data_IF_897223688606
#
_entry.id   IF_897223688606
#
_cell.length_a   1.000
_cell.length_b   1.000
_cell.length_c   1.000
_cell.angle_alpha   90.00
_cell.angle_beta   90.00
_cell.angle_gamma   90.00
#
_symmetry.space_group_name_H-M   'P 1'
#
loop_
_entity.id
_entity.type
_entity.pdbx_description
1 polymer ?
#
# COMPACT_ATOMS: atom_id res chain seq x y z
N UNK A 1 -2.47 -29.32 40.03
CA UNK A 1 -3.46 -29.66 39.30
C UNK A 1 -3.36 -28.59 38.75
N UNK A 2 -2.79 -28.17 37.88
CA UNK A 2 -2.47 -26.54 36.69
C UNK A 2 -3.42 -26.85 35.66
N UNK A 3 -4.24 -25.80 35.89
CA UNK A 3 -5.65 -25.59 33.92
C UNK A 3 -4.31 -24.75 33.42
N UNK A 4 -4.62 -25.46 32.35
CA UNK A 4 -3.97 -25.29 31.11
C UNK A 4 -4.81 -23.91 30.73
N UNK A 5 -4.62 -22.50 30.45
CA UNK A 5 -4.74 -21.93 29.69
C UNK A 5 -4.70 -21.88 28.19
N UNK A 6 -5.79 -22.07 27.75
CA UNK A 6 -5.50 -21.93 26.34
C UNK A 6 -5.38 -20.80 25.35
N UNK A 7 -4.88 -20.32 24.45
CA UNK A 7 -4.22 -19.26 23.94
C UNK A 7 -5.48 -18.89 23.15
N UNK A 8 -5.93 -17.21 23.17
CA UNK A 8 -6.95 -16.74 22.51
C UNK A 8 -7.12 -17.14 20.89
N UNK A 9 -8.31 -17.78 20.44
CA UNK A 9 -8.16 -18.25 19.50
C UNK A 9 -8.23 -16.59 18.48
N UNK A 10 -7.88 -15.96 17.29
CA UNK A 10 -7.71 -14.90 16.50
C UNK A 10 -9.24 -15.13 15.61
N UNK A 11 -10.23 -14.51 16.12
CA UNK A 11 -11.50 -13.71 15.61
C UNK A 11 -11.06 -13.75 13.99
N UNK A 12 -11.49 -14.38 13.22
CA UNK A 12 -12.06 -14.39 12.18
C UNK A 12 -12.77 -13.72 11.95
N UNK A 13 -12.85 -12.29 11.52
CA UNK A 13 -14.11 -11.19 11.66
C UNK A 13 -14.47 -11.95 9.77
N UNK A 14 -15.75 -12.93 9.89
CA UNK A 14 -16.13 -13.82 8.73
C UNK A 14 -17.83 -12.32 8.69
N UNK A 15 -17.52 -11.35 7.51
CA UNK A 15 -18.69 -10.92 7.35
C UNK A 15 -19.59 -11.89 7.21
N UNK A 16 -21.00 -11.55 7.83
CA UNK A 16 -21.63 -12.27 7.83
C UNK A 16 -22.84 -11.87 7.00
N UNK A 17 -23.16 -12.10 5.82
CA UNK A 17 -24.48 -11.79 4.76
C UNK A 17 -25.72 -12.28 5.44
N UNK A 18 -25.91 -12.20 6.86
CA UNK A 18 -27.37 -13.05 7.21
C UNK A 18 -27.79 -11.86 7.97
N UNK A 19 -27.87 -10.50 7.73
CA UNK A 19 -29.07 -9.57 8.63
C UNK A 19 -29.92 -8.83 6.75
N UNK A 20 -30.79 -10.10 5.90
CA UNK A 20 -31.99 -9.13 5.85
C UNK A 20 -32.91 -9.53 6.61
N UNK A 21 -34.03 -8.11 6.76
CA UNK A 21 -35.05 -8.93 7.21
C UNK A 21 -36.04 -9.20 6.45
N UNK A 22 -37.13 -10.24 6.82
CA UNK A 22 -37.78 -10.90 6.32
C UNK A 22 -38.80 -10.30 5.31
N UNK A 23 -39.16 -10.16 4.49
CA UNK A 23 -40.52 -9.29 3.75
C UNK A 23 -41.37 -10.09 3.25
N UNK A 24 -42.40 -10.64 4.41
CA UNK A 24 -43.37 -11.34 4.44
C UNK A 24 -44.36 -10.57 3.47
N UNK A 25 -44.50 -11.90 2.38
CA UNK A 25 -45.71 -11.92 1.37
C UNK A 25 -46.96 -12.16 2.38
N UNK A 26 -47.92 -11.20 2.28
CA UNK A 26 -49.16 -11.22 2.40
C UNK A 26 -50.55 -10.70 1.39
N UNK A 27 -50.91 -11.88 0.41
CA UNK A 27 -51.97 -12.12 -0.54
C UNK A 27 -52.99 -11.56 -0.47
N UNK A 28 -53.60 -10.64 -1.53
CA UNK A 28 -55.29 -10.27 -1.51
C UNK A 28 -55.85 -9.94 -0.90
N UNK A 29 -56.53 -8.83 -1.05
CA UNK A 29 -57.98 -8.48 -1.37
C UNK A 29 -58.73 -7.39 -1.69
N UNK A 30 -59.11 -7.45 -3.08
CA UNK A 30 -59.33 -6.05 -3.46
C UNK A 30 -60.97 -5.25 -2.83
N UNK A 31 -60.85 -4.00 -2.83
CA UNK A 31 -62.00 -3.11 -3.02
C UNK A 31 -61.43 -1.62 -3.22
N UNK A 32 -62.41 -1.41 -4.43
CA UNK A 32 -62.73 0.18 -5.05
C UNK A 32 -63.10 0.72 -4.28
N UNK A 33 -62.74 2.28 -3.84
CA UNK A 33 -63.18 3.18 -3.87
C UNK A 33 -62.07 4.86 -4.04
N UNK A 34 -62.42 5.37 -4.75
CA UNK A 34 -62.66 6.53 -5.25
C UNK A 34 -61.39 7.82 -3.95
N UNK A 35 -60.63 8.56 -5.19
CA UNK A 35 -60.29 9.95 -4.98
C UNK A 35 -59.79 10.92 -3.71
N UNK A 36 -58.36 10.86 -3.73
CA UNK A 36 -58.18 12.19 -3.00
C UNK A 36 -56.36 12.11 -3.18
N UNK A 37 -55.88 13.14 -4.47
CA UNK A 37 -54.95 13.89 -4.89
C UNK A 37 -54.46 14.52 -3.53
N UNK A 38 -53.30 13.92 -3.13
CA UNK A 38 -52.56 14.37 -2.15
C UNK A 38 -51.43 14.27 -2.95
N UNK A 39 -50.40 15.34 -3.23
CA UNK A 39 -49.60 15.29 -3.53
C UNK A 39 -48.40 15.36 -2.54
N UNK A 40 -48.00 13.88 -2.63
CA UNK A 40 -46.89 13.29 -1.68
C UNK A 40 -45.66 13.89 -2.28
N UNK A 41 -45.04 15.13 -2.07
CA UNK A 41 -44.08 15.37 -2.33
C UNK A 41 -42.69 14.64 -1.64
N UNK A 42 -42.50 13.63 -2.16
CA UNK A 42 -40.69 13.42 -1.63
C UNK A 42 -40.54 13.82 -0.97
N UNK A 43 -39.77 13.79 0.03
CA UNK A 43 -38.82 14.74 0.47
C UNK A 43 -37.65 14.81 -0.01
N UNK A 44 -37.34 16.04 0.10
CA UNK A 44 -36.57 16.74 -0.86
C UNK A 44 -34.92 16.30 -0.01
N UNK A 45 -34.33 14.99 -1.01
CA UNK A 45 -32.95 14.45 -0.66
C UNK A 45 -32.18 16.05 -0.30
N UNK A 46 -31.34 15.85 0.83
CA UNK A 46 -30.65 17.19 0.93
C UNK A 46 -29.35 16.96 -0.02
N UNK A 47 -28.92 18.16 -0.55
CA UNK A 47 -27.61 17.93 -1.42
C UNK A 47 -26.21 17.26 -1.05
N UNK A 48 -25.75 16.51 -1.51
CA UNK A 48 -24.21 16.09 -0.76
C UNK A 48 -23.34 15.93 -2.04
N UNK A 49 -22.26 15.87 -1.54
CA UNK A 49 -20.94 15.79 -2.51
C UNK A 49 -20.20 14.62 -1.74
N UNK A 50 -19.41 14.38 -3.17
CA UNK A 50 -17.94 13.16 -2.74
C UNK A 50 -17.03 13.72 -1.69
N UNK A 51 -16.59 13.20 -0.77
CA UNK A 51 -16.11 13.73 0.17
C UNK A 51 -14.51 13.74 -0.28
N UNK A 52 -13.91 13.17 -0.90
CA UNK A 52 -12.87 12.87 -2.02
C UNK A 52 -12.89 13.80 -2.51
N UNK A 53 -13.40 14.18 -3.50
CA UNK A 53 -13.63 15.59 -4.22
C UNK A 53 -13.46 16.93 -3.81
N UNK A 54 -14.04 16.94 -2.51
CA UNK A 54 -14.10 18.24 -1.75
C UNK A 54 -12.87 18.66 -0.71
N UNK A 55 -12.51 17.37 -0.41
CA UNK A 55 -10.83 17.37 0.70
C UNK A 55 -9.35 17.35 -0.34
N UNK A 56 -8.67 17.87 0.35
CA UNK A 56 -7.66 18.31 -0.12
C UNK A 56 -6.36 18.73 0.95
N UNK A 57 -5.24 17.40 1.19
CA UNK A 57 -4.26 17.16 1.68
C UNK A 57 -3.18 17.53 1.74
N UNK A 58 -2.45 18.50 2.20
CA UNK A 58 -1.35 19.54 1.96
C UNK A 58 0.09 19.12 2.58
N UNK A 59 1.35 19.22 2.16
CA UNK A 59 2.40 19.63 2.94
C UNK A 59 2.84 20.64 3.24
N UNK A 60 3.30 21.12 4.49
CA UNK A 60 3.52 22.47 4.02
C UNK A 60 5.18 22.79 5.02
N UNK A 61 6.01 23.23 4.12
CA UNK A 61 7.58 23.40 5.12
C UNK A 61 7.84 24.77 5.82
N UNK A 62 7.36 25.91 4.88
CA UNK A 62 7.14 27.12 4.82
C UNK A 62 6.00 27.43 5.39
N UNK A 63 5.94 29.21 5.90
CA UNK A 63 4.85 29.74 5.97
C UNK A 63 4.24 30.54 4.63
N UNK A 64 5.30 30.67 3.92
CA UNK A 64 5.42 31.22 3.10
C UNK A 64 4.19 30.14 1.44
N UNK A 65 4.06 29.65 1.97
CA UNK A 65 3.71 28.22 0.74
C UNK A 65 2.47 28.45 0.94
N UNK A 66 1.75 29.07 2.13
CA UNK A 66 0.38 28.86 2.49
C UNK A 66 -0.26 30.26 1.62
N UNK A 67 0.58 30.90 1.29
CA UNK A 67 0.15 32.37 0.46
C UNK A 67 0.54 32.30 -0.93
N UNK A 68 0.47 31.56 -1.28
CA UNK A 68 0.98 31.37 -3.14
C UNK A 68 0.12 30.52 -3.55
N UNK A 69 -1.50 31.38 -4.15
CA UNK A 69 -2.14 30.90 -4.75
C UNK A 69 -1.73 29.69 -6.23
N UNK A 70 -2.19 28.48 -6.31
CA UNK A 70 -1.63 27.26 -6.88
C UNK A 70 -1.26 27.99 -8.47
N UNK A 71 -0.12 28.98 -8.33
CA UNK A 71 0.00 29.01 -10.06
C UNK A 71 1.42 28.10 -10.66
N UNK A 72 1.84 27.20 -9.87
CA UNK A 72 3.09 26.36 -10.27
C UNK A 72 3.05 25.07 -10.08
N UNK A 73 3.32 24.79 -10.99
CA UNK A 73 3.62 23.06 -11.26
C UNK A 73 4.10 22.31 -9.71
N UNK A 74 4.11 22.71 -8.60
CA UNK A 74 4.67 21.75 -7.41
C UNK A 74 3.47 20.78 -6.86
N UNK A 75 3.45 19.28 -7.52
CA UNK A 75 2.64 18.55 -6.87
C UNK A 75 2.72 18.16 -5.45
N UNK A 76 3.62 18.92 -4.61
CA UNK A 76 3.67 18.79 -3.08
C UNK A 76 2.58 20.37 -2.61
N UNK A 77 2.35 21.03 -3.54
CA UNK A 77 1.45 22.53 -2.84
C UNK A 77 0.26 22.36 -3.40
N UNK A 78 0.01 21.12 -4.57
CA UNK A 78 -1.72 20.34 -4.84
C UNK A 78 -2.36 20.09 -4.00
N UNK A 79 -1.17 19.46 -3.47
CA UNK A 79 -1.87 18.41 -2.32
C UNK A 79 -2.54 17.53 -2.93
N UNK A 80 -3.17 16.47 -1.82
CA UNK A 80 -3.07 14.56 -2.38
C UNK A 80 -4.95 14.71 -2.33
N UNK A 81 -6.03 14.30 -2.79
CA UNK A 81 -7.25 14.12 -2.98
C UNK A 81 -7.03 12.34 -1.60
N UNK A 82 -7.74 12.41 -0.78
CA UNK A 82 -7.81 11.04 -0.17
C UNK A 82 -8.68 10.03 -1.25
N UNK A 83 -7.84 8.58 -0.91
CA UNK A 83 -8.32 7.70 -1.56
C UNK A 83 -9.30 6.94 -0.82
N UNK A 84 -9.73 7.02 0.39
CA UNK A 84 -10.76 6.91 1.67
C UNK A 84 -11.27 7.36 2.48
N UNK A 85 -12.56 8.11 2.78
CA UNK A 85 -13.05 8.54 3.33
C UNK A 85 -14.11 8.06 4.31
N UNK A 86 -14.52 7.12 3.83
CA UNK A 86 -15.46 6.29 4.50
C UNK A 86 -15.78 5.87 6.21
N UNK A 87 -14.82 5.97 7.16
CA UNK A 87 -13.94 5.86 8.28
C UNK A 87 -14.92 8.06 8.76
N UNK A 88 -14.46 8.73 8.36
CA UNK A 88 -15.04 10.05 8.64
C UNK A 88 -16.33 10.20 7.99
N UNK A 89 -16.93 9.86 7.01
CA UNK A 89 -18.15 10.31 6.10
C UNK A 89 -18.55 9.20 5.79
N UNK A 90 -19.83 9.16 6.19
CA UNK A 90 -20.75 8.19 5.72
C UNK A 90 -21.22 8.06 4.03
N UNK A 91 -21.16 6.86 3.63
CA UNK A 91 -21.13 6.95 2.28
C UNK A 91 -19.97 7.40 1.27
N UNK A 92 -19.33 8.34 2.06
CA UNK A 92 -18.41 8.74 1.69
C UNK A 92 -18.99 9.97 1.23
N UNK A 93 -19.95 10.78 1.34
CA UNK A 93 -20.40 12.10 0.91
C UNK A 93 -20.60 13.06 2.21
N UNK A 94 -20.36 14.14 1.85
CA UNK A 94 -20.91 15.67 2.74
C UNK A 94 -22.21 15.77 2.43
N UNK A 95 -22.59 15.68 3.29
CA UNK A 95 -24.38 16.28 3.54
C UNK A 95 -24.41 17.79 3.31
N UNK A 96 -25.38 18.21 2.75
CA UNK A 96 -25.58 19.38 3.10
C UNK A 96 -24.55 20.54 2.18
N UNK A 97 -24.03 19.89 0.74
CA UNK A 97 -23.38 20.54 0.14
C UNK A 97 -23.31 20.03 -1.39
N UNK A 98 -24.05 20.61 -1.84
CA UNK A 98 -23.65 20.35 -4.16
C UNK A 98 -22.49 20.28 -4.43
N UNK A 99 -21.89 19.49 -5.17
CA UNK A 99 -20.51 19.67 -5.77
C UNK A 99 -19.98 20.76 -5.94
N UNK A 100 -18.88 21.01 -5.70
CA UNK A 100 -18.37 22.18 -5.71
C UNK A 100 -18.53 23.56 -4.83
N UNK A 101 -19.51 23.56 -4.24
CA UNK A 101 -20.11 24.00 -2.93
C UNK A 101 -19.33 24.43 -1.48
N UNK A 102 -18.78 23.37 -0.79
CA UNK A 102 -17.63 23.40 -0.37
C UNK A 102 -16.20 22.57 -0.43
N UNK A 103 -15.26 22.96 0.06
CA UNK A 103 -13.77 22.67 -0.31
C UNK A 103 -13.14 22.87 1.33
N UNK A 104 -12.38 22.01 1.35
CA UNK A 104 -11.82 21.57 2.64
C UNK A 104 -10.57 20.97 2.25
N UNK A 105 -9.49 22.05 2.76
CA UNK A 105 -8.05 21.85 3.13
C UNK A 105 -7.29 21.50 4.34
N UNK A 106 -6.65 20.52 4.10
CA UNK A 106 -5.89 19.77 5.53
C UNK A 106 -4.19 20.27 5.24
N UNK A 107 -3.74 21.12 5.74
CA UNK A 107 -2.26 21.70 5.65
C UNK A 107 -1.78 20.68 7.05
N UNK A 108 -0.64 20.08 6.45
CA UNK A 108 0.09 19.60 7.74
C UNK A 108 1.16 19.84 7.67
N UNK A 109 2.38 20.43 9.16
CA UNK A 109 3.88 20.61 8.71
C UNK A 109 4.53 19.06 8.40
N UNK A 110 5.22 19.26 7.14
CA UNK A 110 5.92 18.42 6.51
C UNK A 110 6.91 17.25 7.89
N UNK A 111 7.75 18.05 8.79
CA UNK A 111 8.17 17.21 9.52
C UNK A 111 7.49 17.08 10.69
N UNK A 112 6.86 17.80 11.42
CA UNK A 112 6.13 18.27 12.28
C UNK A 112 4.73 17.48 12.50
N UNK A 113 3.95 17.57 11.66
CA UNK A 113 3.13 16.86 11.11
C UNK A 113 1.54 17.71 12.48
N UNK A 114 1.74 18.70 12.91
CA UNK A 114 0.63 19.25 13.42
C UNK A 114 -0.39 20.51 11.87
N UNK A 115 -1.38 20.18 12.45
CA UNK A 115 -2.30 20.18 11.09
C UNK A 115 -2.97 21.47 11.30
N UNK A 116 -3.36 22.08 10.15
CA UNK A 116 -4.34 23.46 9.96
C UNK A 116 -5.66 22.71 8.98
N UNK A 117 -6.79 23.12 9.45
CA UNK A 117 -7.92 22.75 8.73
C UNK A 117 -8.67 24.10 8.38
N UNK A 118 -8.87 24.13 6.94
CA UNK A 118 -9.43 25.43 6.10
C UNK A 118 -10.75 24.63 5.70
N UNK A 119 -12.00 25.66 5.94
CA UNK A 119 -13.22 25.04 4.78
C UNK A 119 -13.58 26.03 4.37
N UNK A 120 -14.09 26.37 2.93
CA UNK A 120 -14.34 27.30 1.97
C UNK A 120 -15.86 26.90 1.98
N UNK A 121 -16.60 27.95 1.75
CA UNK A 121 -17.96 27.70 1.28
C UNK A 121 -18.49 28.63 -0.06
N UNK A 122 -18.92 28.17 -0.80
CA UNK A 122 -19.19 28.76 -1.97
C UNK A 122 -20.20 30.26 -1.37
N UNK A 123 -21.25 30.12 -0.49
CA UNK A 123 -21.75 31.07 0.03
C UNK A 123 -21.62 31.54 1.38
N UNK A 124 -20.77 32.41 1.80
CA UNK A 124 -19.82 32.97 3.24
C UNK A 124 -20.87 33.11 3.99
N UNK A 125 -22.23 32.87 4.00
CA UNK A 125 -23.16 32.76 4.97
C UNK A 125 -22.97 31.34 5.97
N UNK A 126 -22.05 30.77 6.65
CA UNK A 126 -21.59 29.28 7.53
C UNK A 126 -23.07 28.82 7.22
N UNK A 127 -22.71 28.27 6.23
CA UNK A 127 -23.90 26.91 6.10
C UNK A 127 -23.73 25.87 7.24
N UNK A 128 -25.01 25.48 7.41
CA UNK A 128 -25.62 24.80 8.74
C UNK A 128 -24.72 23.88 9.05
N UNK A 129 -24.20 23.00 8.13
CA UNK A 129 -23.18 22.11 7.88
C UNK A 129 -21.71 21.98 8.57
N UNK A 130 -21.38 23.25 8.21
CA UNK A 130 -19.76 23.24 8.04
C UNK A 130 -19.62 22.85 9.87
N UNK A 131 -19.52 23.36 10.69
CA UNK A 131 -19.55 22.41 11.93
C UNK A 131 -19.77 21.12 12.41
N UNK A 132 -20.83 20.67 11.59
CA UNK A 132 -20.44 19.25 11.62
C UNK A 132 -19.73 18.08 11.25
N UNK A 133 -19.17 18.97 9.51
CA UNK A 133 -17.58 18.55 8.96
C UNK A 133 -16.63 18.49 9.76
N UNK A 134 -16.52 19.79 10.44
CA UNK A 134 -14.93 20.67 11.11
C UNK A 134 -15.46 19.79 12.60
N UNK A 135 -16.58 19.41 13.35
CA UNK A 135 -16.45 18.19 14.19
C UNK A 135 -16.00 17.02 14.19
N UNK A 136 -16.28 15.99 12.48
CA UNK A 136 -16.25 14.92 12.09
C UNK A 136 -14.31 14.90 12.01
N UNK A 137 -13.88 16.03 11.27
CA UNK A 137 -12.59 16.27 11.03
C UNK A 137 -11.58 16.13 12.33
N UNK A 138 -11.85 17.24 13.57
CA UNK A 138 -11.47 17.27 14.56
C UNK A 138 -11.40 16.11 15.43
N UNK A 139 -12.16 15.15 15.53
CA UNK A 139 -12.11 13.75 16.08
C UNK A 139 -11.08 13.07 15.41
N UNK A 140 -10.94 12.72 14.13
CA UNK A 140 -9.61 12.33 13.35
C UNK A 140 -8.28 12.60 13.45
N UNK A 141 -8.34 13.89 14.02
CA UNK A 141 -6.72 14.92 14.22
C UNK A 141 -6.89 15.18 15.77
N UNK A 142 -5.13 15.33 16.24
CA UNK A 142 -5.06 15.17 17.44
C UNK A 142 -5.51 16.04 18.29
N UNK A 143 -6.29 16.39 18.91
CA UNK A 143 -6.66 17.69 19.77
C UNK A 143 -6.03 18.68 19.84
N UNK A 144 -4.69 18.21 20.46
CA UNK A 144 -3.58 19.61 20.84
C UNK A 144 -2.71 19.46 19.70
N UNK A 145 -3.04 19.07 18.85
CA UNK A 145 -2.00 19.55 17.76
C UNK A 145 -2.46 19.30 15.82
N UNK A 146 -3.72 20.13 16.26
CA UNK A 146 -4.50 20.61 15.26
C UNK A 146 -5.19 22.21 15.56
N UNK A 147 -5.56 22.93 14.45
CA UNK A 147 -6.05 24.38 14.62
C UNK A 147 -7.00 24.74 13.41
N UNK A 148 -7.78 25.08 13.70
CA UNK A 148 -8.34 26.27 12.70
C UNK A 148 -8.40 27.93 12.11
N UNK A 149 -6.64 28.03 12.96
CA UNK A 149 -6.11 29.79 12.94
C UNK A 149 -4.78 29.74 12.18
N UNK A 150 -4.67 30.04 11.00
CA UNK A 150 -3.14 29.92 10.28
C UNK A 150 -2.11 30.88 10.76
N UNK A 151 -2.61 32.01 11.84
CA UNK A 151 -1.47 32.41 12.39
C UNK A 151 -0.98 31.56 13.04
N UNK A 152 -1.81 30.82 14.34
CA UNK A 152 -0.67 29.54 15.25
C UNK A 152 -0.43 28.73 14.36
N UNK A 153 -0.59 28.31 13.40
CA UNK A 153 -0.34 27.01 12.53
C UNK A 153 1.07 27.38 11.92
N UNK A 154 1.53 28.47 11.34
CA UNK A 154 2.60 29.66 10.69
C UNK A 154 3.60 29.46 12.04
N UNK A 155 3.15 30.34 13.30
CA UNK A 155 4.37 30.45 14.51
C UNK A 155 4.50 28.81 14.73
N UNK A 156 3.54 28.00 15.00
CA UNK A 156 4.13 26.55 15.28
C UNK A 156 5.16 25.82 14.22
N UNK A 157 4.90 25.96 12.92
CA UNK A 157 5.85 25.67 12.03
C UNK A 157 7.09 26.45 11.86
N UNK A 158 7.08 27.54 12.14
CA UNK A 158 8.48 28.35 11.60
C UNK A 158 9.44 28.31 13.28
N UNK A 159 8.35 27.86 14.29
CA UNK A 159 9.25 27.59 15.81
C UNK A 159 9.71 26.37 15.51
N UNK A 160 8.69 25.07 15.64
CA UNK A 160 9.24 24.02 15.05
C UNK A 160 10.19 23.10 14.19
N UNK A 161 10.50 23.98 13.10
CA UNK A 161 11.09 23.88 11.46
C UNK A 161 13.06 23.65 12.44
N UNK A 162 13.42 24.28 12.58
CA UNK A 162 14.61 24.57 13.75
C UNK A 162 15.26 23.33 14.42
N UNK A 163 13.65 23.11 15.25
CA UNK A 163 14.15 22.04 16.29
C UNK A 163 13.16 20.53 16.25
N UNK A 164 13.01 19.99 14.96
CA UNK A 164 12.61 19.09 14.85
C UNK A 164 13.38 17.88 15.18
N UNK A 165 13.02 17.27 15.93
CA UNK A 165 14.07 15.88 15.52
C UNK A 165 13.29 14.61 15.13
N UNK A 166 13.53 13.86 14.29
CA UNK A 166 12.49 12.60 14.46
C UNK A 166 12.74 11.70 15.67
N UNK A 167 11.56 10.87 16.05
CA UNK A 167 11.57 9.76 17.15
C UNK A 167 12.51 8.99 16.92
N UNK A 168 13.45 8.36 18.16
CA UNK A 168 14.14 7.17 17.62
C UNK A 168 15.24 7.53 17.39
N UNK A 169 15.95 6.72 16.67
CA UNK A 169 17.15 6.80 16.26
C UNK A 169 16.75 6.62 14.13
N UNK A 170 18.05 7.07 14.22
CA UNK A 170 18.60 6.65 12.79
C UNK A 170 19.24 5.56 12.58
N UNK A 171 18.62 4.68 11.89
CA UNK A 171 18.69 2.96 11.12
C UNK A 171 19.50 2.36 10.15
N UNK A 172 18.84 3.81 9.14
CA UNK A 172 19.29 3.71 7.56
C UNK A 172 19.59 4.83 6.82
N UNK A 173 20.17 4.84 5.48
CA UNK A 173 19.79 5.78 5.09
C UNK A 173 20.40 5.44 3.31
N UNK A 174 19.76 5.86 2.51
CA UNK A 174 19.69 5.96 1.22
C UNK A 174 19.43 6.80 0.58
N UNK A 175 19.97 6.76 -1.09
CA UNK A 175 19.91 7.86 -1.98
C UNK A 175 18.94 7.70 -3.03
N UNK A 176 18.27 8.87 -3.66
CA UNK A 176 17.13 8.80 -4.84
C UNK A 176 17.31 9.61 -5.69
N UNK A 177 18.38 9.64 -6.57
CA UNK A 177 18.68 10.99 -7.30
C UNK A 177 19.42 12.05 -6.70
N UNK A 178 19.35 13.25 -6.31
CA UNK A 178 20.22 14.09 -5.29
C UNK A 178 19.68 14.17 -4.61
N UNK A 179 18.93 13.56 -3.87
CA UNK A 179 17.92 13.89 -2.63
C UNK A 179 19.00 12.31 -1.32
N UNK A 180 18.74 12.48 -0.11
CA UNK A 180 19.24 11.52 0.77
C UNK A 180 17.67 11.15 1.59
N UNK A 181 17.88 10.03 1.89
CA UNK A 181 16.29 9.52 2.67
C UNK A 181 17.18 8.38 3.82
N UNK A 182 16.47 8.98 4.65
CA UNK A 182 17.08 8.29 6.23
C UNK A 182 15.84 7.80 6.76
N UNK A 183 15.93 6.91 7.09
CA UNK A 183 15.12 5.33 8.49
C UNK A 183 15.38 6.09 9.65
N UNK A 184 14.15 6.27 10.30
CA UNK A 184 14.54 6.41 12.12
C UNK A 184 13.05 4.98 12.36
N UNK A 185 13.75 4.18 13.30
CA UNK A 185 13.47 3.59 14.03
C UNK A 185 12.76 3.99 15.24
N UNK A 186 11.27 3.81 15.99
CA UNK A 186 10.74 4.62 17.03
C UNK A 186 9.97 3.75 17.85
N UNK A 187 10.45 3.43 18.65
CA UNK A 187 9.45 2.56 19.94
C UNK A 187 8.34 3.66 21.03
N UNK A 188 7.97 2.99 21.68
CA UNK A 188 7.23 4.27 22.77
C UNK A 188 7.63 3.81 23.77
N UNK A 189 9.63 3.63 24.32
CA UNK A 189 10.22 4.39 24.98
C UNK A 189 10.93 5.31 24.79
N UNK A 190 10.66 5.73 23.52
CA UNK A 190 11.39 7.02 22.82
C UNK A 190 10.87 8.31 23.08
N UNK A 191 11.81 9.13 23.43
CA UNK A 191 10.92 10.61 23.77
C UNK A 191 10.08 10.69 22.76
N UNK A 192 8.97 11.70 22.79
CA UNK A 192 8.26 11.92 22.37
C UNK A 192 7.23 11.10 20.81
N UNK A 193 7.63 9.56 20.66
CA UNK A 193 7.31 8.90 19.63
C UNK A 193 6.18 8.67 20.09
N UNK A 194 5.25 8.35 20.87
CA UNK A 194 3.74 8.23 21.09
C UNK A 194 2.93 9.58 20.63
N UNK A 195 3.74 10.84 20.96
CA UNK A 195 2.49 12.01 20.12
C UNK A 195 3.08 11.91 19.19
N UNK A 196 4.24 11.74 18.65
CA UNK A 196 4.29 11.83 17.41
C UNK A 196 3.78 11.10 16.34
N UNK A 197 3.72 9.84 16.36
CA UNK A 197 2.76 8.50 15.96
C UNK A 197 1.21 8.90 15.93
N UNK A 198 1.12 9.81 17.45
CA UNK A 198 -0.36 10.32 17.10
C UNK A 198 -0.89 11.34 15.71
N UNK A 199 0.39 11.87 15.51
CA UNK A 199 0.05 12.95 14.70
C UNK A 199 -0.27 12.00 12.95
N UNK A 200 1.04 11.50 12.73
CA UNK A 200 1.58 10.29 11.96
C UNK A 200 0.29 9.69 11.59
N UNK A 201 -0.41 8.69 12.42
CA UNK A 201 -1.04 8.02 11.86
C UNK A 201 -2.59 8.86 11.51
N UNK A 202 -2.94 9.90 11.74
CA UNK A 202 -3.42 10.41 11.23
C UNK A 202 -3.88 10.82 9.54
N UNK A 203 -3.03 10.15 8.78
CA UNK A 203 -2.53 10.63 7.36
C UNK A 203 -2.91 8.59 7.09
N UNK A 204 -3.05 7.48 8.04
CA UNK A 204 -3.41 6.60 7.42
C UNK A 204 -5.13 6.13 6.86
N UNK A 205 -5.52 6.74 7.74
CA UNK A 205 -7.28 6.30 7.32
C UNK A 205 -7.22 7.28 5.45
N UNK A 206 -6.80 8.32 5.29
CA UNK A 206 -6.93 8.57 4.06
C UNK A 206 -6.22 8.09 2.85
N UNK A 207 -5.40 6.77 2.92
CA UNK A 207 -4.50 5.79 2.14
C UNK A 207 -4.37 4.36 2.05
N UNK A 208 -4.91 4.34 3.32
CA UNK A 208 -4.98 2.66 4.03
C UNK A 208 -6.65 2.35 4.06
N UNK A 209 -7.14 1.65 3.09
CA UNK A 209 -8.75 0.92 3.57
C UNK A 209 -8.46 0.79 4.85
N UNK A 210 -9.62 1.07 5.51
CA UNK A 210 -9.45 0.18 7.33
C UNK A 210 -8.69 0.59 8.00
N UNK A 211 -7.92 1.73 8.15
CA UNK A 211 -6.78 1.62 8.95
C UNK A 211 -6.91 1.73 10.37
N UNK A 212 -6.47 1.02 11.46
CA UNK A 212 -6.88 1.57 12.64
C UNK A 212 -5.39 1.99 13.17
N UNK A 213 -5.89 2.64 14.32
CA UNK A 213 -4.99 3.21 14.92
C UNK A 213 -4.11 2.40 16.08
N UNK A 214 -2.64 2.52 16.05
CA UNK A 214 -1.80 2.04 16.79
C UNK A 214 -1.58 2.24 18.11
N UNK A 215 -1.37 1.78 19.48
CA UNK A 215 -0.81 2.23 20.67
C UNK A 215 0.36 1.87 20.73
N UNK A 216 1.41 2.84 20.44
CA UNK A 216 2.81 2.52 20.23
C UNK A 216 3.18 2.61 21.80
N UNK A 217 2.48 2.97 22.85
CA UNK A 217 2.75 2.65 24.10
C UNK A 217 2.83 0.92 24.15
N UNK A 218 2.67 -0.08 23.32
CA UNK A 218 2.46 -1.35 24.04
C UNK A 218 4.31 -1.54 23.03
N UNK A 219 4.87 -1.83 24.16
CA UNK A 219 6.24 -2.77 23.85
C UNK A 219 6.61 -3.34 22.55
N UNK A 220 5.73 -4.12 21.82
CA UNK A 220 5.85 -4.95 20.97
C UNK A 220 5.71 -4.47 19.17
N UNK A 221 5.20 -2.84 19.34
CA UNK A 221 5.20 -1.95 18.15
C UNK A 221 6.63 -1.28 18.08
N UNK A 222 6.94 -1.38 16.82
CA UNK A 222 7.92 -0.47 16.02
C UNK A 222 7.49 0.22 14.89
N UNK A 223 7.96 1.77 14.85
CA UNK A 223 7.54 2.33 13.54
C UNK A 223 9.04 2.69 12.81
N UNK A 224 9.18 2.65 11.76
CA UNK A 224 10.13 3.13 10.92
C UNK A 224 9.86 4.16 9.83
N UNK A 225 9.74 5.39 10.14
CA UNK A 225 9.53 6.68 9.66
C UNK A 225 10.57 6.92 8.71
N UNK A 226 9.92 7.32 7.26
CA UNK A 226 10.72 7.61 6.15
C UNK A 226 11.48 9.43 5.92
N UNK A 227 12.49 9.72 6.20
CA UNK A 227 12.34 11.51 6.06
C UNK A 227 13.22 11.38 4.64
N UNK A 228 12.96 12.49 4.04
CA UNK A 228 13.51 13.39 3.02
C UNK A 228 14.71 14.43 4.11
N UNK A 229 15.90 14.11 3.77
CA UNK A 229 17.18 15.27 4.12
C UNK A 229 17.31 15.97 3.30
N UNK A 230 16.93 17.67 3.98
CA UNK A 230 17.76 18.81 3.45
C UNK A 230 19.16 18.57 2.99
N UNK A 231 19.32 18.83 1.79
CA UNK A 231 20.94 18.90 1.45
C UNK A 231 21.91 20.03 2.30
N UNK A 232 22.55 18.84 3.08
CA UNK A 232 23.83 20.36 3.42
C UNK A 232 24.56 21.42 3.00
N UNK A 233 23.96 22.85 3.72
CA UNK A 233 24.86 23.89 3.12
C UNK A 233 26.65 23.71 3.23
N UNK A 234 27.01 23.08 2.97
CA UNK A 234 28.61 22.99 2.90
C UNK A 234 29.31 24.22 3.45
N UNK A 235 29.00 25.43 3.14
CA UNK A 235 29.30 26.29 4.10
C UNK A 235 29.45 26.56 5.34
N UNK A 236 28.84 26.18 5.79
CA UNK A 236 28.02 26.71 7.37
C UNK A 236 28.22 25.45 7.96
N UNK A 237 28.72 24.24 7.64
CA UNK A 237 28.86 23.07 8.66
C UNK A 237 27.36 22.70 9.07
N UNK A 238 26.40 22.61 8.79
CA UNK A 238 25.11 22.43 8.81
C UNK A 238 25.10 20.68 8.94
N UNK A 239 24.36 20.58 10.26
CA UNK A 239 24.36 19.04 10.01
C UNK A 239 22.82 18.75 9.14
N UNK A 240 22.37 17.24 8.67
CA UNK A 240 21.64 17.00 8.11
C UNK A 240 20.22 17.33 9.18
N UNK A 241 19.08 17.80 8.35
CA UNK A 241 18.19 17.87 8.94
C UNK A 241 16.78 17.66 7.83
N UNK A 242 15.78 17.00 8.89
CA UNK A 242 14.67 16.25 8.05
C UNK A 242 13.59 17.26 7.32
N UNK A 243 13.73 17.12 6.01
CA UNK A 243 13.08 18.39 5.07
C UNK A 243 11.19 17.98 5.26
N UNK A 244 11.05 16.68 5.10
CA UNK A 244 9.75 15.85 4.80
C UNK A 244 9.26 14.80 5.45
N UNK A 245 8.56 14.42 6.06
CA UNK A 245 7.82 12.62 6.09
C UNK A 245 7.47 12.10 4.90
N UNK A 246 8.57 11.51 4.30
CA UNK A 246 7.83 10.89 3.16
C UNK A 246 7.46 9.15 3.38
N UNK A 247 7.22 9.14 4.60
CA UNK A 247 6.65 7.63 4.75
C UNK A 247 6.84 7.27 6.58
N UNK A 248 5.99 5.90 6.65
CA UNK A 248 6.44 5.02 7.34
C UNK A 248 6.07 3.54 7.31
N UNK A 249 6.31 2.61 8.03
CA UNK A 249 5.79 1.67 8.54
C UNK A 249 6.18 1.24 10.07
N UNK A 250 4.91 0.62 10.19
CA UNK A 250 4.39 -0.16 11.37
C UNK A 250 4.78 -1.66 11.19
N UNK A 251 5.24 -2.00 12.50
CA UNK A 251 5.47 -3.48 12.90
C UNK A 251 5.77 -3.94 13.85
N UNK A 252 4.12 -4.99 14.15
CA UNK A 252 3.98 -5.44 15.36
C UNK A 252 5.25 -7.02 15.52
N UNK A 253 5.70 -7.09 16.72
CA UNK A 253 6.32 -8.28 17.38
C UNK A 253 5.67 -9.07 17.69
N UNK A 254 5.30 -10.80 16.81
CA UNK A 254 4.64 -11.69 17.64
C UNK A 254 5.60 -12.64 18.22
N UNK A 255 5.40 -12.69 19.70
CA UNK A 255 5.66 -13.53 20.40
C UNK A 255 5.65 -15.00 20.73
N UNK A 256 6.28 -16.17 19.97
CA UNK A 256 6.15 -17.34 19.85
C UNK A 256 7.28 -17.85 20.78
N UNK A 257 6.62 -18.96 21.95
CA UNK A 257 7.78 -18.98 22.83
C UNK A 257 8.80 -20.03 22.27
N UNK A 258 8.43 -20.88 21.34
CA UNK A 258 9.32 -22.22 20.97
C UNK A 258 10.17 -21.27 19.47
N UNK A 259 9.48 -20.43 18.56
CA UNK A 259 10.23 -20.08 17.39
C UNK A 259 10.83 -18.84 17.59
N UNK A 260 10.75 -17.95 18.58
CA UNK A 260 10.81 -16.94 18.55
C UNK A 260 10.05 -15.89 18.37
N UNK A 261 10.21 -14.43 17.59
CA UNK A 261 9.35 -13.37 17.04
C UNK A 261 8.90 -14.01 15.71
N UNK A 262 7.62 -13.65 14.95
CA UNK A 262 7.25 -13.27 13.69
C UNK A 262 6.73 -11.59 13.97
N UNK A 263 7.83 -10.99 12.69
CA UNK A 263 7.02 -9.61 12.70
C UNK A 263 5.92 -9.47 11.46
N UNK A 264 5.24 -8.60 11.81
CA UNK A 264 4.42 -8.52 10.66
C UNK A 264 3.81 -7.04 10.66
N UNK A 265 4.42 -6.66 9.12
CA UNK A 265 4.50 -5.36 8.74
C UNK A 265 2.53 -4.71 8.71
N UNK A 266 2.19 -3.90 9.83
CA UNK A 266 0.90 -3.70 9.88
C UNK A 266 -0.13 -2.47 8.39
N UNK A 267 1.38 -1.23 9.11
CA UNK A 267 0.71 -0.70 7.89
C UNK A 267 2.10 0.18 7.19
N UNK A 268 1.55 -0.16 5.73
CA UNK A 268 2.92 0.07 4.49
C UNK A 268 2.12 1.87 4.00
N UNK A 269 3.09 2.87 4.50
CA UNK A 269 2.37 4.23 4.35
C UNK A 269 4.02 5.01 3.34
N UNK A 270 3.38 5.47 1.99
CA UNK A 270 4.42 6.38 1.57
C UNK A 270 3.28 7.30 1.21
N UNK A 271 3.15 8.75 1.15
CA UNK A 271 3.20 9.95 1.36
C UNK A 271 2.72 10.06 -0.31
N UNK A 272 1.74 10.43 -1.35
CA UNK A 272 1.18 10.25 -2.59
C UNK A 272 2.96 11.00 -3.50
N UNK A 273 3.34 11.90 -3.29
CA UNK A 273 3.95 12.77 -3.36
C UNK A 273 5.48 11.92 -3.87
N UNK A 274 5.64 11.14 -2.92
CA UNK A 274 6.91 10.30 -3.00
C UNK A 274 6.61 8.97 -3.37
N UNK A 275 5.55 8.65 -3.69
CA UNK A 275 5.19 7.36 -4.32
C UNK A 275 5.96 7.30 -5.46
N UNK A 276 5.71 5.61 -6.38
CA UNK A 276 6.74 5.44 -7.49
C UNK A 276 7.90 5.86 -7.82
N UNK A 277 8.80 6.56 -6.37
CA UNK A 277 10.18 6.59 -6.34
C UNK A 277 11.03 5.40 -6.14
N UNK A 278 10.18 4.78 -5.50
CA UNK A 278 11.36 3.24 -4.93
C UNK A 278 11.08 3.14 -3.81
N UNK A 279 10.66 4.17 -2.95
CA UNK A 279 10.72 4.06 -1.83
C UNK A 279 9.97 2.77 -0.64
N UNK A 280 8.57 2.44 -0.86
CA UNK A 280 8.45 1.46 -0.50
C UNK A 280 9.35 0.35 -0.64
N UNK A 281 9.71 -0.08 -1.70
CA UNK A 281 10.95 -1.37 -2.07
C UNK A 281 12.04 -1.33 -1.45
N UNK A 282 12.78 0.16 -1.23
CA UNK A 282 13.55 0.42 0.28
C UNK A 282 13.68 0.38 1.27
N UNK A 283 12.09 0.67 1.62
CA UNK A 283 12.18 0.17 3.29
C UNK A 283 11.91 -1.20 3.42
N UNK A 284 10.88 -1.51 2.54
CA UNK A 284 10.71 -2.96 2.58
C UNK A 284 11.69 -3.79 2.54
N UNK A 285 12.87 -3.84 1.76
CA UNK A 285 14.42 -4.22 1.76
C UNK A 285 14.97 -4.19 2.79
N UNK A 286 15.19 -2.92 3.70
CA UNK A 286 15.71 -2.31 4.87
C UNK A 286 15.05 -3.59 5.52
N UNK A 287 13.95 -3.49 6.03
CA UNK A 287 12.70 -4.77 6.83
C UNK A 287 13.56 -5.88 6.81
N UNK A 288 13.46 -6.17 6.11
CA UNK A 288 14.01 -7.76 5.54
C UNK A 288 15.36 -7.96 6.03
N UNK A 289 16.38 -7.01 5.55
CA UNK A 289 17.78 -7.07 6.61
C UNK A 289 18.15 -7.16 7.72
N UNK A 290 17.15 -6.40 8.66
CA UNK A 290 16.66 -6.03 9.77
C UNK A 290 16.12 -7.61 10.66
N UNK A 291 14.98 -7.96 10.11
CA UNK A 291 14.58 -9.28 10.45
C UNK A 291 15.90 -10.25 9.98
N UNK A 292 16.78 -10.56 9.31
CA UNK A 292 17.51 -11.52 8.86
C UNK A 292 18.89 -11.43 10.28
N UNK A 293 19.32 -9.72 10.32
CA UNK A 293 20.10 -9.17 11.71
C UNK A 293 19.81 -9.80 12.95
N UNK A 294 18.26 -10.35 13.00
CA UNK A 294 17.94 -10.54 14.44
C UNK A 294 17.42 -12.05 14.66
N UNK A 295 18.47 -12.56 15.81
CA UNK A 295 18.73 -13.99 15.84
C UNK A 295 16.92 -14.73 16.08
N UNK A 296 16.38 -13.64 17.02
CA UNK A 296 15.08 -13.60 18.09
C UNK A 296 14.13 -13.97 16.78
N UNK A 297 14.06 -13.36 15.70
CA UNK A 297 13.16 -13.24 14.34
C UNK A 297 12.97 -14.71 13.87
N UNK A 298 12.21 -15.23 13.68
CA UNK A 298 12.09 -16.29 12.57
C UNK A 298 11.37 -16.03 11.30
N UNK A 299 10.58 -15.11 11.42
CA UNK A 299 10.07 -14.91 9.61
C UNK A 299 9.28 -13.58 9.81
N UNK A 300 8.96 -12.53 8.74
CA UNK A 300 8.26 -11.51 8.35
C UNK A 300 7.08 -11.68 7.14
N UNK A 301 5.88 -10.68 8.00
CA UNK A 301 4.87 -11.20 7.63
C UNK A 301 4.55 -9.67 7.16
N UNK A 302 3.03 -9.45 6.39
CA UNK A 302 2.73 -8.37 5.91
C UNK A 302 1.00 -8.40 6.10
N UNK A 303 0.37 -7.46 6.90
CA UNK A 303 -1.05 -8.03 6.76
C UNK A 303 -1.93 -7.39 6.01
N UNK A 304 -2.90 -7.77 5.36
CA UNK A 304 -3.77 -7.87 4.16
C UNK A 304 -3.03 -6.64 3.41
N UNK A 305 -1.92 -7.04 2.76
CA UNK A 305 -1.33 -5.98 1.39
C UNK A 305 -2.42 -5.96 0.71
N UNK A 306 -2.04 -4.46 0.15
CA UNK A 306 -3.27 -3.92 -0.74
C UNK A 306 -2.34 -4.51 -2.26
N UNK A 307 -3.38 -4.21 -3.55
CA UNK A 307 -2.38 -4.84 -4.70
C UNK A 307 -1.27 -4.30 -5.30
N UNK A 308 -1.27 -3.31 -5.11
CA UNK A 308 -0.22 -2.40 -5.69
C UNK A 308 1.04 -2.45 -4.52
N UNK A 309 0.72 -2.61 -3.60
CA UNK A 309 2.01 -3.13 -2.23
C UNK A 309 2.66 -4.87 -2.63
N UNK A 310 1.45 -5.59 -2.50
CA UNK A 310 1.49 -6.81 -2.85
C UNK A 310 2.84 -6.77 -4.19
N UNK A 311 2.52 -6.23 -5.61
CA UNK A 311 3.46 -6.50 -6.23
C UNK A 311 4.71 -5.68 -5.74
N UNK A 312 4.81 -4.63 -4.95
CA UNK A 312 6.07 -4.20 -4.62
C UNK A 312 6.98 -5.48 -3.68
N UNK A 313 5.93 -5.86 -2.73
CA UNK A 313 5.95 -7.02 -2.21
C UNK A 313 6.99 -8.35 -2.54
N UNK A 314 6.45 -8.64 -3.58
CA UNK A 314 6.94 -9.63 -4.40
C UNK A 314 7.86 -9.78 -5.58
N UNK A 315 8.63 -8.20 -5.79
CA UNK A 315 9.87 -7.79 -6.16
C UNK A 315 11.05 -8.19 -5.32
N UNK A 316 10.59 -7.51 -4.14
CA UNK A 316 11.69 -7.26 -3.34
C UNK A 316 11.82 -8.38 -2.60
N UNK A 317 10.75 -9.51 -2.53
CA UNK A 317 10.72 -10.99 -2.11
C UNK A 317 11.86 -11.66 -3.38
N UNK A 318 11.34 -11.55 -4.34
CA UNK A 318 12.16 -12.31 -5.69
C UNK A 318 13.31 -11.82 -5.17
N UNK A 319 14.00 -10.46 -5.37
CA UNK A 319 14.88 -9.92 -5.18
C UNK A 319 16.18 -10.63 -4.26
N UNK A 320 15.30 -10.98 -2.85
CA UNK A 320 15.78 -11.19 -1.59
C UNK A 320 16.07 -12.49 -1.90
N UNK A 321 15.36 -13.64 -2.67
CA UNK A 321 15.71 -14.89 -2.73
C UNK A 321 17.01 -15.23 -3.71
N UNK A 322 16.90 -14.25 -4.94
CA UNK A 322 17.85 -14.30 -6.02
C UNK A 322 19.26 -14.00 -4.95
N UNK A 323 19.45 -13.26 -4.38
CA UNK A 323 20.43 -12.18 -4.01
C UNK A 323 21.20 -12.77 -2.73
N UNK A 324 20.07 -13.70 -2.00
CA UNK A 324 20.68 -14.89 -1.49
C UNK A 324 21.09 -16.20 -1.70
N UNK A 325 21.21 -16.54 -3.02
CA UNK A 325 20.93 -18.04 -3.83
C UNK A 325 20.66 -18.84 -3.24
N UNK A 326 19.42 -19.00 -2.44
CA UNK A 326 18.48 -19.93 -1.90
C UNK A 326 18.19 -20.91 -2.21
N UNK A 327 17.64 -21.30 -3.77
CA UNK A 327 17.37 -21.90 -4.50
C UNK A 327 18.81 -22.23 -5.53
N UNK A 328 19.15 -24.38 -5.53
CA UNK A 328 20.05 -24.55 -6.39
C UNK A 328 20.47 -24.29 -7.86
N UNK A 329 20.87 -23.49 -8.88
CA UNK A 329 21.35 -23.10 -9.55
C UNK A 329 20.99 -24.48 -10.86
N UNK A 330 21.07 -25.84 -10.57
CA UNK A 330 19.95 -26.44 -11.65
C UNK A 330 18.77 -26.27 -11.45
N UNK A 331 17.91 -26.30 -10.77
CA UNK A 331 16.23 -25.84 -9.85
C UNK A 331 16.29 -24.43 -10.54
N UNK A 332 17.26 -23.61 -10.88
CA UNK A 332 16.73 -22.29 -11.73
C UNK A 332 16.88 -22.14 -13.15
N UNK A 333 17.65 -23.51 -13.58
CA UNK A 333 17.79 -23.73 -15.12
C UNK A 333 16.44 -23.53 -15.91
N UNK A 334 16.68 -23.01 -16.53
CA UNK A 334 15.80 -22.29 -17.88
C UNK A 334 14.71 -23.12 -18.47
N UNK A 335 15.11 -24.58 -18.88
CA UNK A 335 14.59 -25.61 -19.15
C UNK A 335 13.75 -26.50 -17.93
N UNK A 336 14.06 -26.24 -16.76
CA UNK A 336 13.38 -26.81 -15.57
C UNK A 336 12.06 -25.96 -14.72
N UNK A 337 10.86 -26.60 -15.34
CA UNK A 337 9.96 -26.15 -14.54
C UNK A 337 9.50 -27.11 -12.85
N UNK A 338 10.24 -27.81 -12.96
CA UNK A 338 10.19 -29.06 -11.23
C UNK A 338 10.09 -27.54 -10.37
N UNK A 339 9.01 -28.09 -9.07
CA UNK A 339 8.82 -27.35 -8.16
C UNK A 339 10.11 -28.00 -7.20
N UNK A 340 10.69 -27.17 -6.48
CA UNK A 340 11.51 -27.33 -5.08
C UNK A 340 11.09 -27.95 -4.53
N UNK A 341 11.64 -29.03 -4.08
CA UNK A 341 11.49 -29.93 -2.62
C UNK A 341 10.88 -29.09 -1.60
N UNK A 342 9.99 -29.94 -0.29
CA UNK A 342 9.50 -28.78 0.89
C UNK A 342 10.72 -29.17 1.39
N UNK A 343 11.85 -29.26 2.09
CA UNK A 343 13.24 -29.10 2.42
C UNK A 343 13.94 -27.86 2.08
N UNK A 344 13.81 -27.59 0.90
CA UNK A 344 14.64 -26.44 -0.21
C UNK A 344 13.64 -25.15 0.48
N UNK A 345 12.75 -25.19 0.38
CA UNK A 345 11.12 -24.46 0.80
C UNK A 345 11.83 -23.67 2.09
N UNK A 346 12.35 -24.58 2.93
CA UNK A 346 12.15 -24.81 3.73
C UNK A 346 13.11 -23.87 4.35
N UNK A 347 14.34 -24.38 4.06
CA UNK A 347 15.54 -24.06 3.93
C UNK A 347 16.06 -22.28 3.45
N UNK A 348 15.41 -22.41 2.68
CA UNK A 348 15.35 -21.35 1.64
C UNK A 348 14.39 -20.04 2.40
N UNK A 349 13.25 -19.87 3.55
CA UNK A 349 12.59 -19.60 4.70
C UNK A 349 13.34 -19.08 5.80
N UNK A 350 13.94 -20.47 6.19
CA UNK A 350 15.01 -19.91 7.30
C UNK A 350 15.80 -19.30 7.38
N UNK A 351 16.51 -19.13 6.08
CA UNK A 351 17.81 -17.89 5.56
C UNK A 351 17.09 -16.76 5.34
N UNK A 352 16.35 -16.63 4.66
CA UNK A 352 15.63 -15.65 4.21
C UNK A 352 14.66 -14.45 4.54
N UNK A 353 13.99 -15.61 6.14
CA UNK A 353 12.72 -15.36 6.78
C UNK A 353 11.56 -15.07 5.95
N UNK A 354 11.55 -15.00 4.87
CA UNK A 354 9.72 -14.85 4.28
C UNK A 354 9.24 -15.91 4.52
N UNK A 355 7.58 -16.12 4.80
CA UNK A 355 6.71 -17.31 5.08
C UNK A 355 6.96 -17.77 3.58
N UNK A 356 6.79 -19.35 4.26
CA UNK A 356 7.10 -20.46 3.61
C UNK A 356 5.91 -20.18 1.74
N UNK A 357 4.75 -19.49 2.21
CA UNK A 357 4.18 -19.05 0.71
C UNK A 357 4.65 -18.33 -0.02
N UNK A 358 5.39 -16.93 0.48
CA UNK A 358 6.13 -16.05 0.01
C UNK A 358 7.59 -16.71 -0.92
N UNK A 359 8.10 -17.39 -0.28
CA UNK A 359 8.81 -18.21 -0.98
C UNK A 359 8.75 -19.15 -2.12
N UNK A 360 7.70 -19.25 -2.11
CA UNK A 360 6.95 -20.36 -3.37
C UNK A 360 6.95 -19.57 -4.45
N UNK A 361 5.98 -18.01 -4.23
CA UNK A 361 5.89 -17.19 -4.50
C UNK A 361 7.12 -16.33 -5.94
N UNK A 362 8.38 -16.03 -4.78
CA UNK A 362 9.37 -15.62 -5.32
C UNK A 362 10.00 -16.95 -5.73
N UNK A 363 9.83 -17.75 -5.45
CA UNK A 363 10.55 -19.06 -6.97
C UNK A 363 9.67 -18.82 -8.19
N UNK A 364 8.70 -18.66 -8.39
CA UNK A 364 7.44 -18.55 -9.78
C UNK A 364 7.98 -17.48 -10.42
N UNK A 365 8.32 -16.33 -9.87
CA UNK A 365 8.52 -14.98 -10.45
C UNK A 365 10.12 -15.35 -10.76
N UNK A 366 10.67 -15.59 -10.14
CA UNK A 366 12.54 -15.95 -11.14
C UNK A 366 12.29 -17.02 -11.88
N UNK A 367 11.58 -18.31 -11.98
CA UNK A 367 10.95 -18.85 -12.89
C UNK A 367 10.29 -18.42 -14.16
N UNK A 368 9.90 -17.21 -13.92
CA UNK A 368 9.34 -15.85 -14.96
C UNK A 368 10.20 -15.64 -15.58
N UNK A 369 11.51 -15.14 -15.61
CA UNK A 369 12.52 -14.40 -15.84
C UNK A 369 12.69 -15.32 -17.52
N UNK A 370 12.28 -16.49 -17.37
CA UNK A 370 13.30 -17.46 -18.33
C UNK A 370 12.09 -18.14 -19.55
N UNK A 371 10.88 -16.62 -19.42
CA UNK A 371 9.73 -17.13 -19.95
C UNK A 371 9.20 -15.65 -20.69
N UNK A 372 9.46 -15.77 -21.92
CA UNK A 372 8.79 -14.71 -23.08
C UNK A 372 7.50 -14.23 -22.48
N UNK A 373 7.29 -12.99 -22.44
CA UNK A 373 6.17 -12.79 -22.31
C UNK A 373 5.28 -12.41 -23.68
N UNK A 374 4.18 -12.64 -23.94
CA UNK A 374 3.63 -12.60 -25.28
C UNK A 374 3.61 -11.57 -25.82
N UNK A 375 4.14 -11.83 -27.09
CA UNK A 375 4.60 -10.66 -28.43
C UNK A 375 3.13 -9.66 -28.20
N UNK A 376 3.53 -8.19 -28.11
CA UNK A 376 2.22 -7.79 -28.01
C UNK A 376 1.58 -7.88 -29.52
N UNK A 377 0.78 -7.65 -29.67
CA UNK A 377 -0.66 -7.41 -31.20
C UNK A 377 0.82 -6.16 -31.77
N UNK A 378 1.00 -6.20 -32.71
CA UNK A 378 1.91 -4.87 -33.37
C UNK A 378 0.51 -3.99 -34.29
N UNK A 379 0.26 -3.04 -33.25
CA UNK A 379 -0.60 -2.11 -33.79
C UNK A 379 -0.67 -1.81 -34.87
N UNK A 380 -1.25 -2.13 -36.11
CA UNK A 380 -1.07 -2.02 -37.08
C UNK A 380 -1.95 -0.36 -37.45
N UNK A 381 -0.70 0.30 -37.14
CA UNK A 381 -1.17 1.63 -38.05
C UNK A 381 0.65 1.90 -38.57
N UNK A 382 0.31 1.42 -39.41
CA UNK A 382 1.58 1.80 -40.98
C UNK A 382 0.93 2.05 -42.12
N UNK A 383 1.19 2.97 -43.28
CA UNK A 383 0.14 3.10 -44.08
C UNK A 383 0.43 1.77 -44.76
N UNK A 384 -0.87 1.64 -45.68
CA UNK A 384 -0.69 0.46 -46.27
C UNK A 384 0.51 0.31 -48.42
N UNK A 385 1.15 0.06 -47.80
CA UNK A 385 2.36 -0.05 -49.00
C UNK A 385 3.71 -0.76 -48.90
N UNK A 386 3.96 -1.47 -48.54
CA UNK A 386 5.47 -2.58 -48.75
C UNK A 386 5.39 -3.82 -48.51
N UNK A 387 5.77 -4.61 -49.59
CA UNK A 387 5.17 -5.72 -49.89
C UNK A 387 6.47 -6.73 -48.68
N UNK A 388 5.57 -7.54 -48.20
CA UNK A 388 6.61 -8.64 -47.31
C UNK A 388 7.69 -9.12 -47.88
N UNK A 389 9.04 -8.99 -47.27
CA UNK A 389 10.06 -9.84 -48.06
C UNK A 389 9.69 -11.01 -47.23
N UNK A 390 10.08 -12.32 -48.29
CA UNK A 390 10.23 -13.49 -48.10
C UNK A 390 10.19 -14.47 -46.79
N UNK A 391 9.87 -14.67 -46.26
CA UNK A 391 9.96 -15.46 -45.05
C UNK A 391 11.00 -16.27 -45.27
N UNK A 392 11.91 -16.14 -44.46
CA UNK A 392 13.58 -17.28 -44.35
C UNK A 392 12.84 -18.49 -43.24
N UNK A 393 12.71 -20.01 -43.70
CA UNK A 393 12.24 -20.84 -42.72
C UNK A 393 12.79 -21.27 -41.98
N UNK A 394 13.75 -20.31 -40.96
CA UNK A 394 13.98 -20.36 -39.20
C UNK A 394 13.29 -20.32 -38.29
N UNK A 395 11.77 -19.51 -38.81
CA UNK A 395 10.93 -18.98 -37.45
C UNK A 395 10.44 -20.27 -36.62
N UNK A 396 10.24 -21.05 -37.17
CA UNK A 396 9.01 -21.51 -37.02
C UNK A 396 9.45 -23.10 -35.72
N UNK A 397 10.69 -23.21 -35.57
CA UNK A 397 10.97 -24.01 -34.38
C UNK A 397 11.66 -23.42 -33.13
N UNK A 398 11.37 -21.88 -33.24
CA UNK A 398 11.88 -20.93 -31.91
C UNK A 398 10.62 -20.96 -31.36
N UNK A 399 10.01 -20.95 -32.18
CA UNK A 399 7.93 -20.60 -31.26
C UNK A 399 7.75 -21.81 -31.00
N UNK A 400 8.09 -22.73 -31.25
CA UNK A 400 7.65 -24.36 -30.76
C UNK A 400 8.24 -24.15 -29.30
N UNK A 401 9.43 -24.01 -29.44
CA UNK A 401 9.86 -24.41 -28.32
C UNK A 401 9.51 -23.22 -26.63
N UNK A 402 9.35 -22.28 -27.71
CA UNK A 402 8.95 -20.73 -26.45
C UNK A 402 7.56 -21.23 -25.72
N UNK A 403 6.73 -21.77 -26.80
CA UNK A 403 5.31 -22.13 -26.30
C UNK A 403 4.98 -23.55 -25.10
N UNK A 404 5.91 -24.41 -25.33
CA UNK A 404 5.90 -25.63 -24.64
C UNK A 404 6.54 -25.12 -23.37
N UNK A 405 7.97 -24.17 -23.82
CA UNK A 405 8.36 -23.78 -22.11
C UNK A 405 6.97 -22.57 -21.10
N UNK A 406 6.42 -21.75 -22.12
CA UNK A 406 5.34 -20.98 -20.87
C UNK A 406 4.08 -22.26 -20.62
N UNK A 407 3.99 -23.33 -21.23
CA UNK A 407 2.72 -24.26 -20.96
C UNK A 407 3.77 -24.75 -19.64
N UNK A 408 4.64 -25.43 -19.52
CA UNK A 408 5.46 -25.83 -18.43
C UNK A 408 5.61 -24.81 -17.08
N UNK A 409 5.63 -23.63 -17.45
CA UNK A 409 5.64 -22.46 -16.69
C UNK A 409 4.25 -22.45 -15.98
N UNK A 410 2.90 -22.36 -16.93
CA UNK A 410 2.04 -22.17 -16.49
C UNK A 410 1.67 -23.36 -15.57
N UNK A 411 1.49 -24.87 -15.65
CA UNK A 411 1.42 -25.98 -15.39
C UNK A 411 2.35 -25.86 -13.67
N UNK A 412 3.34 -25.51 -13.73
CA UNK A 412 4.00 -24.96 -12.20
C UNK A 412 3.46 -24.16 -11.11
N UNK A 413 2.55 -23.15 -12.67
CA UNK A 413 2.24 -22.32 -11.01
C UNK A 413 0.87 -22.46 -10.64
N UNK A 414 -0.27 -23.38 -11.81
CA UNK A 414 -1.20 -23.56 -11.18
C UNK A 414 -1.41 -24.91 -10.80
N UNK A 415 -0.30 -25.37 -10.18
CA UNK A 415 0.25 -26.47 -8.90
C UNK A 415 0.29 -25.38 -8.14
N UNK A 416 0.84 -24.57 -7.70
CA UNK A 416 1.09 -24.19 -6.32
C UNK A 416 -0.47 -23.49 -5.79
N UNK A 417 -1.21 -23.21 -7.29
CA UNK A 417 -2.50 -22.10 -7.44
C UNK A 417 -3.27 -23.23 -6.45
N UNK A 418 -3.34 -24.34 -6.86
CA UNK A 418 -4.33 -25.65 -6.52
C UNK A 418 -4.22 -25.92 -5.00
N UNK A 419 -3.00 -26.21 -4.70
CA UNK A 419 -2.54 -26.35 -3.52
C UNK A 419 -2.81 -25.33 -2.67
N UNK A 420 -2.74 -24.65 -2.98
CA UNK A 420 -3.28 -23.01 -2.09
C UNK A 420 -5.05 -22.80 -2.13
N UNK A 421 -5.49 -22.47 -3.00
CA UNK A 421 -7.20 -22.64 -3.07
C UNK A 421 -7.96 -23.84 -3.30
N UNK A 422 -7.09 -25.00 -3.32
CA UNK A 422 -7.98 -26.08 -3.80
C UNK A 422 -9.03 -26.31 -2.74
N UNK A 423 -9.44 -26.06 -1.60
CA UNK A 423 -10.71 -26.54 -0.95
C UNK A 423 -11.64 -25.27 -1.01
N UNK A 424 -11.08 -24.07 -1.74
CA UNK A 424 -12.48 -23.15 -2.16
C UNK A 424 -12.41 -23.44 -3.56
N UNK A 425 -12.36 -24.09 -4.30
CA UNK A 425 -12.38 -24.34 -5.50
C UNK A 425 -13.39 -25.49 -6.02
N UNK A 426 -14.34 -25.03 -7.06
CA UNK A 426 -15.88 -26.30 -7.22
C UNK A 426 -14.84 -27.40 -7.18
N UNK A 427 -16.15 -28.53 -6.65
CA UNK A 427 -15.58 -29.96 -6.39
C UNK A 427 -16.21 -30.36 -7.85
N UNK A 428 -16.67 -29.71 -8.32
CA UNK A 428 -17.03 -29.93 -10.24
C UNK A 428 -15.68 -30.07 -10.97
N UNK A 429 -15.23 -30.85 -11.49
CA UNK A 429 -13.87 -31.05 -12.34
C UNK A 429 -13.64 -29.41 -13.87
N UNK A 430 -15.02 -29.42 -14.48
CA UNK A 430 -15.06 -28.52 -15.89
C UNK A 430 -14.81 -26.76 -14.53
N UNK A 431 -15.47 -26.67 -13.48
CA UNK A 431 -15.78 -25.47 -12.92
C UNK A 431 -14.77 -25.19 -12.60
N UNK A 432 -13.69 -26.20 -11.67
CA UNK A 432 -12.69 -25.93 -10.72
C UNK A 432 -11.59 -25.54 -12.04
N UNK A 433 -11.62 -26.41 -13.34
CA UNK A 433 -10.53 -26.04 -14.22
C UNK A 433 -10.66 -24.06 -14.22
N UNK A 434 -11.51 -24.01 -14.71
CA UNK A 434 -12.36 -22.79 -15.40
C UNK A 434 -11.83 -21.57 -13.94
N UNK A 435 -12.07 -22.01 -13.07
CA UNK A 435 -11.69 -20.99 -11.65
C UNK A 435 -10.17 -20.95 -11.65
N UNK A 436 -9.30 -22.04 -11.31
CA UNK A 436 -8.45 -22.24 -12.02
C UNK A 436 -7.11 -21.79 -12.75
N UNK A 437 -8.07 -22.00 -14.13
CA UNK A 437 -7.76 -20.60 -15.11
C UNK A 437 -7.78 -19.39 -14.69
N UNK A 438 -8.52 -19.10 -14.27
CA UNK A 438 -8.87 -17.66 -13.93
C UNK A 438 -7.80 -17.01 -12.78
N UNK A 439 -8.04 -17.70 -11.67
CA UNK A 439 -6.28 -17.40 -10.74
C UNK A 439 -5.13 -17.36 -11.07
N UNK A 440 -5.01 -18.15 -12.14
CA UNK A 440 -3.68 -18.13 -13.31
C UNK A 440 -3.63 -16.71 -13.60
N UNK A 441 -4.51 -16.54 -14.27
CA UNK A 441 -4.55 -14.91 -15.44
C UNK A 441 -4.59 -13.89 -14.54
N UNK A 442 -4.84 -13.87 -13.39
CA UNK A 442 -4.56 -12.71 -12.21
C UNK A 442 -3.33 -12.30 -11.85
N UNK A 443 -2.21 -13.75 -11.71
CA UNK A 443 -0.86 -13.62 -11.53
C UNK A 443 0.25 -13.57 -12.54
N UNK A 444 -0.46 -13.91 -13.79
CA UNK A 444 0.61 -14.23 -15.25
C UNK A 444 1.43 -12.87 -15.71
N UNK A 445 0.44 -12.42 -15.53
CA UNK A 445 0.90 -11.04 -16.32
C UNK A 445 2.16 -10.23 -15.16
N UNK A 446 1.06 -10.09 -14.15
CA UNK A 446 2.17 -9.83 -12.84
C UNK A 446 3.81 -10.38 -12.73
N UNK A 447 3.50 -11.89 -12.71
CA UNK A 447 4.54 -12.56 -12.55
C UNK A 447 5.72 -12.27 -13.81
N UNK A 448 5.21 -12.56 -15.14
CA UNK A 448 6.31 -12.30 -16.36
C UNK A 448 6.63 -11.05 -16.19
N UNK A 449 5.96 -9.71 -15.76
CA UNK A 449 6.80 -8.47 -15.67
C UNK A 449 8.01 -8.64 -14.85
N UNK A 450 7.71 -8.93 -13.42
CA UNK A 450 8.72 -9.04 -12.29
C UNK A 450 9.86 -9.96 -13.03
N UNK A 451 9.29 -10.90 -13.49
CA UNK A 451 10.84 -11.96 -14.07
C UNK A 451 11.52 -11.38 -14.92
N UNK A 452 10.38 -10.22 -16.18
CA UNK A 452 11.36 -9.68 -17.13
C UNK A 452 12.48 -8.68 -16.43
N UNK A 453 12.15 -7.71 -15.53
CA UNK A 453 12.37 -6.68 -14.35
C UNK A 453 13.86 -7.50 -14.54
N UNK A 454 13.39 -8.42 -13.29
CA UNK A 454 14.87 -9.25 -12.42
C UNK A 454 15.65 -9.66 -13.62
N UNK A 455 15.52 -10.21 -14.65
CA UNK A 455 16.68 -10.53 -16.18
C UNK A 455 17.29 -8.90 -16.09
N UNK A 456 16.66 -7.94 -16.79
CA UNK A 456 16.85 -6.82 -17.04
C UNK A 456 18.00 -6.63 -15.88
N UNK A 457 17.96 -6.12 -14.63
CA UNK A 457 18.58 -6.15 -13.77
C UNK A 457 19.67 -6.85 -13.71
N UNK A 458 19.75 -8.12 -13.72
CA UNK A 458 20.90 -8.86 -13.67
C UNK A 458 21.87 -8.83 -15.07
N UNK A 459 21.46 -8.46 -16.49
CA UNK A 459 22.01 -8.10 -17.47
C UNK A 459 22.90 -6.69 -16.71
N UNK A 460 22.87 -5.90 -16.39
CA UNK A 460 23.14 -4.05 -15.63
C UNK A 460 23.95 -4.60 -14.76
N UNK A 461 23.87 -5.63 -14.28
CA UNK A 461 24.96 -6.04 -13.34
C UNK A 461 26.17 -6.34 -13.59
N UNK A 462 25.92 -7.46 -14.55
CA UNK A 462 26.69 -8.26 -15.51
C UNK A 462 28.06 -7.32 -16.39
N UNK A 463 27.03 -6.47 -16.84
CA UNK A 463 27.69 -5.24 -17.93
C UNK A 463 28.40 -4.37 -16.81
N UNK A 464 28.87 -4.21 -15.54
CA UNK A 464 29.50 -3.31 -14.83
C UNK A 464 28.48 -1.89 -15.00
N UNK A 465 27.78 -1.93 -15.32
CA UNK A 465 26.69 -0.43 -15.65
C UNK A 465 26.28 0.17 -14.37
N UNK A 466 26.01 -0.76 -12.63
CA UNK A 466 25.96 -0.47 -11.89
C UNK A 466 27.07 0.36 -10.72
#
# INVERSE_FOLDING_TARGET
MKRAISPPTAKRVRWDDSVLPDLEKSDQTKSKSEQDSQHDTAPATKPSCIASDAIRVCSVSAAAELSVVASEKDSRREGFRPEFTHQLFDEERIEGYADGEITIQIHYAATSLHFLVEIETRDNNGAPGTADVLSRLSKALPAADHTTDRASFCEKLDGRRNDFKPPGARVHEYRRGAKTFSVYRASGEDPGACEYHGRAQCLAPWLIEAADSIDLADDRWEVFYLFEEETPREVLGEKWRPAALAGYFTVFGFRNPVKGVSLRICQALIVPHFQRQGHGQALLAFLYDLARSRESVFEITVEDPAPGFEKVRNLVDARTLRDHDVFPADLLASDTFRRPAKDVIQAAHEAVKLTVSQVEIGFDILKARDVEPPAEPLSSTGPPNETPPAASSGGATANGADDDRRKRYRLMVKRRLLKRHGEELSTDAPTRKRQLEDLYRDVEAGFLSLGSRLREEGSEVANGMV
#
